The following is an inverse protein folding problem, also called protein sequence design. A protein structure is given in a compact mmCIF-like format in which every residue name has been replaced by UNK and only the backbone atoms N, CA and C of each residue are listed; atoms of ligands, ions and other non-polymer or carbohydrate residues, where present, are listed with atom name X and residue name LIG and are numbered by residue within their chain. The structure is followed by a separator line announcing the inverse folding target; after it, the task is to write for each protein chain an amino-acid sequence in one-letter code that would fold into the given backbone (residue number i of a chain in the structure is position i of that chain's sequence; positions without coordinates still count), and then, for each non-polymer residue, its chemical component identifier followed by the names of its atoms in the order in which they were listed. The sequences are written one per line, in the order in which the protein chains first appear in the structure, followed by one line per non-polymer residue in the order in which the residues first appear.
data_IF_866716401757
#
_entry.id   IF_866716401757
#
_cell.length_a   1.000
_cell.length_b   1.000
_cell.length_c   1.000
_cell.angle_alpha   90.00
_cell.angle_beta   90.00
_cell.angle_gamma   90.00
#
_symmetry.space_group_name_H-M   'P 1'
#
loop_
_entity.id
_entity.type
_entity.pdbx_description
1 polymer ?
#
# COMPACT_ATOMS: atom_id res chain seq x y z
N UNK A 1 -7.52 -17.27 -21.39
CA UNK A 1 -7.47 -17.02 -19.99
C UNK A 1 -9.00 -16.96 -19.92
N UNK A 2 -9.84 -17.18 -19.20
CA UNK A 2 -11.43 -17.04 -19.09
C UNK A 2 -11.71 -16.00 -18.15
N UNK A 3 -11.49 -14.74 -18.18
CA UNK A 3 -11.91 -13.67 -17.65
C UNK A 3 -13.49 -14.08 -16.72
N UNK A 4 -12.98 -14.08 -15.62
CA UNK A 4 -14.36 -14.29 -14.52
C UNK A 4 -15.55 -12.93 -14.50
N UNK A 5 -16.37 -13.56 -15.50
CA UNK A 5 -16.80 -12.05 -15.70
C UNK A 5 -17.71 -12.16 -14.37
N UNK A 6 -18.23 -11.69 -13.45
CA UNK A 6 -18.73 -11.30 -12.36
C UNK A 6 -19.96 -10.44 -13.29
N UNK A 7 -21.76 -10.83 -12.04
CA UNK A 7 -22.61 -10.42 -12.86
C UNK A 7 -22.49 -8.93 -12.20
N UNK A 8 -22.70 -7.85 -13.27
CA UNK A 8 -22.87 -6.67 -13.61
C UNK A 8 -23.84 -5.54 -12.71
N UNK A 9 -24.37 -6.30 -11.19
CA UNK A 9 -24.89 -5.97 -10.83
C UNK A 9 -24.64 -6.16 -9.01
N UNK A 10 -23.63 -6.49 -8.75
CA UNK A 10 -23.04 -6.22 -7.50
C UNK A 10 -21.57 -5.24 -8.15
N UNK A 11 -21.65 -4.06 -7.02
CA UNK A 11 -20.67 -3.20 -7.16
C UNK A 11 -19.39 -3.75 -6.69
N UNK A 12 -19.15 -5.05 -6.83
CA UNK A 12 -17.62 -5.96 -5.92
C UNK A 12 -16.77 -5.78 -6.90
N UNK A 13 -15.40 -5.39 -6.76
CA UNK A 13 -14.29 -5.22 -7.37
C UNK A 13 -13.76 -6.67 -6.94
N UNK A 14 -13.65 -7.28 -7.94
CA UNK A 14 -12.74 -8.73 -7.53
C UNK A 14 -11.38 -8.81 -6.97
N UNK A 15 -10.79 -7.70 -7.52
CA UNK A 15 -9.64 -7.77 -6.79
C UNK A 15 -9.56 -6.90 -5.35
N UNK A 16 -10.72 -6.49 -4.80
CA UNK A 16 -10.99 -6.03 -3.48
C UNK A 16 -11.58 -7.22 -3.11
N UNK A 17 -12.22 -8.23 -3.38
CA UNK A 17 -12.52 -9.48 -2.98
C UNK A 17 -11.51 -10.20 -2.84
N UNK A 18 -10.44 -10.53 -3.57
CA UNK A 18 -9.48 -11.14 -3.47
C UNK A 18 -8.93 -10.55 -2.24
N UNK A 19 -8.35 -10.05 -2.59
CA UNK A 19 -7.57 -9.05 -1.11
C UNK A 19 -8.23 -9.18 0.13
N UNK A 20 -9.53 -9.27 0.75
CA UNK A 20 -10.09 -9.48 1.90
C UNK A 20 -10.20 -10.58 1.95
N UNK A 21 -10.12 -11.56 1.00
CA UNK A 21 -10.21 -12.72 0.90
C UNK A 21 -8.70 -13.49 1.31
N UNK A 22 -7.76 -12.65 1.01
CA UNK A 22 -6.39 -13.36 0.95
C UNK A 22 -6.10 -12.84 2.70
N UNK A 23 -6.13 -11.54 3.43
CA UNK A 23 -6.18 -10.96 4.38
C UNK A 23 -6.85 -11.67 5.58
N UNK A 24 -8.43 -12.40 5.39
CA UNK A 24 -9.21 -13.34 5.90
C UNK A 24 -8.52 -14.80 6.02
N UNK A 25 -7.72 -15.50 4.96
CA UNK A 25 -7.21 -16.81 5.33
C UNK A 25 -5.99 -16.37 5.99
N UNK A 26 -5.24 -15.50 6.02
CA UNK A 26 -3.62 -15.03 6.36
C UNK A 26 -4.62 -15.16 8.04
N UNK A 27 -5.43 -14.32 8.42
CA UNK A 27 -5.76 -14.56 9.63
C UNK A 27 -6.11 -15.72 10.07
N UNK A 28 -6.68 -16.92 9.50
CA UNK A 28 -7.45 -17.97 9.68
C UNK A 28 -6.51 -19.03 9.70
N UNK A 29 -5.90 -18.77 9.12
CA UNK A 29 -4.29 -20.01 9.31
C UNK A 29 -3.08 -18.87 9.02
N UNK A 30 -2.61 -18.26 10.16
CA UNK A 30 -1.27 -17.60 10.07
C UNK A 30 -0.39 -18.36 9.89
N UNK A 31 0.75 -17.69 8.79
CA UNK A 31 2.36 -18.88 8.60
C UNK A 31 2.89 -18.02 10.12
N UNK A 32 3.77 -19.37 10.78
CA UNK A 32 4.29 -19.92 11.88
C UNK A 32 5.48 -20.23 11.44
N UNK A 33 6.76 -20.10 12.12
CA UNK A 33 7.64 -20.58 12.07
C UNK A 33 8.60 -20.14 11.02
N UNK A 34 9.32 -21.59 10.28
CA UNK A 34 9.52 -21.45 9.01
C UNK A 34 8.40 -21.41 8.09
N UNK A 35 7.44 -21.44 7.88
CA UNK A 35 6.83 -20.45 6.83
C UNK A 35 6.10 -19.56 7.04
N UNK A 36 6.58 -18.50 8.17
CA UNK A 36 6.64 -16.77 8.18
C UNK A 36 7.52 -16.28 7.53
N UNK A 37 8.93 -17.42 7.67
CA UNK A 37 10.40 -16.84 7.05
C UNK A 37 9.80 -16.73 5.27
N UNK A 38 9.71 -18.18 4.86
CA UNK A 38 9.66 -18.30 3.32
C UNK A 38 8.69 -17.41 3.01
N UNK A 39 6.95 -16.83 3.64
CA UNK A 39 6.06 -15.89 3.20
C UNK A 39 6.84 -14.41 3.45
N UNK A 40 7.69 -13.88 4.55
CA UNK A 40 8.37 -12.91 4.83
C UNK A 40 9.25 -12.99 2.93
N UNK A 41 9.81 -13.70 2.62
CA UNK A 41 11.05 -13.76 1.36
C UNK A 41 10.16 -13.58 0.37
N UNK A 42 9.21 -14.36 0.13
CA UNK A 42 8.39 -14.02 -0.83
C UNK A 42 7.95 -12.89 -1.13
N UNK A 43 7.44 -12.52 -0.20
CA UNK A 43 6.48 -10.96 -0.38
C UNK A 43 7.58 -9.65 -0.79
N UNK A 44 8.70 -10.00 0.03
CA UNK A 44 9.79 -9.16 -0.67
C UNK A 44 10.14 -8.91 -1.93
N UNK A 45 10.45 -10.63 -2.53
CA UNK A 45 10.74 -10.75 -3.91
C UNK A 45 9.46 -10.09 -4.64
N UNK A 46 8.41 -10.78 -4.65
CA UNK A 46 7.05 -9.82 -5.16
C UNK A 46 6.70 -8.40 -4.97
N UNK A 47 7.33 -7.66 -4.17
CA UNK A 47 7.18 -6.64 -3.92
C UNK A 47 8.48 -5.81 -5.02
N UNK A 48 9.90 -6.28 -4.85
CA UNK A 48 10.93 -5.98 -5.63
C UNK A 48 10.81 -5.99 -7.01
N UNK A 49 9.48 -7.57 -7.44
CA UNK A 49 9.60 -7.37 -8.94
C UNK A 49 8.22 -6.69 -9.36
N UNK A 50 7.48 -6.21 -8.51
CA UNK A 50 6.22 -5.55 -8.90
C UNK A 50 7.10 -3.73 -8.98
N UNK A 51 7.83 -3.64 -8.32
CA UNK A 51 8.38 -2.21 -8.65
C UNK A 51 9.70 -2.67 -10.23
N UNK A 52 10.33 -3.74 -9.79
CA UNK A 52 10.69 -3.61 -11.23
C UNK A 52 10.03 -3.50 -12.54
N UNK A 53 9.01 -4.25 -12.41
CA UNK A 53 7.66 -4.16 -13.62
C UNK A 53 7.50 -2.92 -13.64
N UNK A 54 7.01 -1.85 -12.38
CA UNK A 54 6.39 -0.74 -12.52
C UNK A 54 7.36 0.08 -13.18
N UNK A 55 8.65 0.30 -12.64
CA UNK A 55 10.05 0.70 -13.73
C UNK A 55 10.40 0.90 -14.86
N UNK A 56 10.36 -0.86 -15.64
CA UNK A 56 10.17 -0.94 -16.11
C UNK A 56 9.15 -0.53 -17.52
N UNK A 57 8.23 -0.17 -16.96
CA UNK A 57 7.01 0.33 -17.65
C UNK A 57 6.72 1.88 -17.99
N UNK A 58 7.65 2.59 -16.91
CA UNK A 58 7.77 3.67 -16.94
C UNK A 58 8.70 4.75 -18.82
N UNK A 59 8.02 5.20 -19.20
CA UNK A 59 8.87 5.66 -20.30
C UNK A 59 9.43 6.89 -20.08
N UNK A 60 10.63 7.33 -20.28
CA UNK A 60 11.35 8.78 -19.85
C UNK A 60 10.82 9.89 -20.07
N UNK A 61 9.95 9.93 -21.14
CA UNK A 61 9.37 11.08 -21.82
C UNK A 61 8.39 11.22 -21.26
N UNK A 62 7.43 10.06 -20.76
CA UNK A 62 6.28 10.48 -19.64
C UNK A 62 7.16 11.01 -18.17
N UNK A 63 7.54 10.73 -17.79
CA UNK A 63 8.43 11.27 -16.55
C UNK A 63 8.64 12.74 -17.02
N UNK A 64 9.48 12.88 -17.97
CA UNK A 64 9.50 14.62 -18.43
C UNK A 64 8.40 15.56 -18.29
N UNK A 65 7.15 14.88 -19.15
CA UNK A 65 6.12 15.50 -19.51
C UNK A 65 5.47 15.76 -17.78
N UNK A 66 5.36 14.81 -16.84
CA UNK A 66 5.49 14.93 -15.72
C UNK A 66 5.47 16.06 -15.16
N UNK A 67 7.12 16.32 -15.03
CA UNK A 67 7.72 17.14 -14.57
C UNK A 67 7.11 18.66 -15.12
N UNK A 68 6.56 18.71 -15.94
CA UNK A 68 5.75 19.93 -16.35
C UNK A 68 4.86 20.39 -15.74
N UNK A 69 3.96 20.03 -14.71
CA UNK A 69 2.89 20.39 -14.12
C UNK A 69 3.38 20.23 -12.75
N UNK A 70 4.60 21.08 -12.56
CA UNK A 70 5.16 21.52 -11.12
C UNK A 70 4.47 21.57 -9.80
N UNK A 71 3.06 22.75 -10.03
CA UNK A 71 2.21 22.80 -9.16
C UNK A 71 1.05 21.61 -8.88
N UNK A 72 0.97 20.87 -9.69
CA UNK A 72 0.63 19.40 -8.78
C UNK A 72 1.70 18.84 -8.54
N UNK A 73 2.64 18.58 -9.19
CA UNK A 73 3.71 17.68 -8.28
C UNK A 73 4.03 18.13 -6.69
N UNK A 74 4.67 19.42 -6.81
CA UNK A 74 4.58 19.86 -5.16
C UNK A 74 3.15 19.82 -4.16
N UNK A 75 1.94 19.79 -4.68
CA UNK A 75 0.94 19.63 -3.88
C UNK A 75 0.92 18.34 -3.59
N UNK A 76 1.27 17.14 -4.38
CA UNK A 76 1.08 15.86 -3.97
C UNK A 76 2.35 15.64 -2.84
N UNK A 77 3.61 16.11 -3.36
CA UNK A 77 5.27 16.33 -2.42
C UNK A 77 4.75 16.67 -1.05
N UNK A 78 3.68 17.75 -0.76
CA UNK A 78 3.33 17.96 0.44
C UNK A 78 2.53 17.70 1.23
N UNK A 79 1.77 16.89 0.43
CA UNK A 79 0.39 15.97 1.01
C UNK A 79 1.15 14.87 1.43
N UNK A 80 2.03 13.83 0.66
CA UNK A 80 2.81 13.12 1.01
C UNK A 80 3.61 13.24 2.08
N UNK A 81 4.50 14.26 2.42
CA UNK A 81 5.66 14.23 3.02
C UNK A 81 5.64 14.82 4.17
N UNK A 82 4.42 15.78 4.14
CA UNK A 82 3.70 16.78 5.41
C UNK A 82 2.94 16.62 5.73
N UNK A 83 1.79 16.42 5.10
CA UNK A 83 0.46 16.55 5.56
C UNK A 83 0.23 15.05 6.03
N UNK A 84 0.52 13.85 5.42
CA UNK A 84 0.37 12.88 6.02
C UNK A 84 1.37 12.51 7.43
N UNK A 85 2.78 12.81 7.19
CA UNK A 85 3.23 12.69 8.30
C UNK A 85 2.83 13.60 9.63
N UNK A 86 2.33 14.53 9.62
CA UNK A 86 1.64 15.32 10.80
C UNK A 86 0.43 14.84 10.86
N UNK A 87 -0.48 14.02 9.79
CA UNK A 87 -1.28 13.35 10.66
C UNK A 87 -1.35 12.51 11.30
N UNK A 88 -0.32 11.51 11.01
CA UNK A 88 0.18 10.67 11.77
C UNK A 88 0.88 10.89 13.20
N UNK A 89 1.81 12.00 13.10
CA UNK A 89 1.97 12.31 14.63
C UNK A 89 0.61 12.92 15.41
N UNK A 90 -0.42 13.84 14.64
CA UNK A 90 -1.37 14.17 15.35
C UNK A 90 -2.03 12.83 16.35
N UNK A 91 -2.17 11.72 15.00
CA UNK A 91 -2.34 10.34 15.69
C UNK A 91 -2.06 9.68 17.00
N UNK A 92 -0.88 10.35 17.30
CA UNK A 92 -0.39 10.19 18.37
C UNK A 92 -0.90 10.69 20.15
N UNK A 93 -2.24 11.42 20.12
CA UNK A 93 -3.34 12.06 20.98
C UNK A 93 -4.28 10.57 21.30
N UNK A 94 -4.62 10.00 19.89
CA UNK A 94 -5.50 8.48 20.35
C UNK A 94 -4.63 7.35 21.00
N UNK A 95 -3.23 7.23 21.44
CA UNK A 95 -2.75 6.87 22.20
C UNK A 95 -3.28 6.72 23.85
N UNK A 96 -3.59 6.07 24.35
CA UNK A 96 -3.68 4.61 24.60
C UNK A 96 -4.89 4.39 23.83
N UNK A 97 -5.87 5.12 23.83
CA UNK A 97 -7.59 4.86 24.16
C UNK A 97 -8.06 4.21 22.62
N UNK A 98 -7.66 4.60 21.89
CA UNK A 98 -8.33 3.52 20.43
C UNK A 98 -6.88 3.02 19.32
N UNK A 99 -5.82 3.66 20.21
CA UNK A 99 -4.45 3.04 19.69
C UNK A 99 -3.29 2.59 20.60
N UNK A 100 -2.75 1.37 20.50
CA UNK A 100 -1.57 0.67 21.42
C UNK A 100 -0.23 1.79 20.27
N UNK A 101 0.52 1.50 21.45
CA UNK A 101 1.79 2.12 20.55
C UNK A 101 2.37 1.62 19.83
N UNK A 102 2.24 0.59 19.86
CA UNK A 102 3.08 -0.52 18.57
C UNK A 102 1.86 -0.34 16.80
N UNK A 103 0.56 -0.41 17.31
CA UNK A 103 -0.25 0.37 16.03
C UNK A 103 -0.14 1.59 15.45
N UNK A 104 0.15 2.55 16.88
CA UNK A 104 0.46 3.87 16.33
C UNK A 104 1.92 3.79 15.98
N UNK A 105 2.98 2.70 15.97
CA UNK A 105 4.61 3.16 15.30
C UNK A 105 3.70 2.82 13.79
N UNK A 106 3.15 1.54 13.45
CA UNK A 106 2.85 1.18 12.32
C UNK A 106 2.22 1.80 11.39
N UNK A 107 0.94 2.63 11.97
CA UNK A 107 0.17 3.77 11.52
C UNK A 107 1.11 5.09 11.13
N UNK A 108 1.94 5.56 11.77
CA UNK A 108 2.99 6.61 11.73
C UNK A 108 4.37 6.40 10.63
N UNK A 109 4.64 4.77 10.42
CA UNK A 109 5.18 4.33 8.95
C UNK A 109 4.43 4.03 7.58
N UNK A 110 2.95 3.76 7.89
CA UNK A 110 2.71 3.79 6.68
C UNK A 110 2.39 5.65 6.10
N UNK A 111 2.24 6.66 7.26
CA UNK A 111 2.42 8.07 6.69
C UNK A 111 3.96 8.32 6.35
N UNK A 112 4.84 7.76 6.13
CA UNK A 112 5.92 8.14 5.63
C UNK A 112 6.12 7.70 4.58
N UNK A 113 5.62 6.24 4.14
CA UNK A 113 5.57 5.73 2.52
C UNK A 113 5.83 7.08 1.42
N UNK A 114 6.23 7.00 0.62
CA UNK A 114 6.17 7.41 -0.91
C UNK A 114 4.61 7.27 -1.30
N UNK A 115 3.84 7.56 -1.71
CA UNK A 115 2.77 7.66 -2.71
C UNK A 115 3.14 6.70 -3.69
N UNK A 116 2.24 5.93 -4.40
CA UNK A 116 2.78 4.88 -5.53
C UNK A 116 1.38 5.62 -6.51
#
# INVERSE_FOLDING_TARGET
MKRLRWPRWLPIDPYILLLLGTVGLAALLPARGTGADVASGASTAAIALLFFLYGARLSTREALDGLRHWRLHITVLACTFVVFPLLGLAARGLVPVFLTHSLWTGLLFLTLVPST
#
